data_IF_598106230252
#
_entry.id   IF_598106230252
#
_cell.length_a   1.000
_cell.length_b   1.000
_cell.length_c   1.000
_cell.angle_alpha   90.00
_cell.angle_beta   90.00
_cell.angle_gamma   90.00
#
_symmetry.space_group_name_H-M   'P 1'
#
loop_
_entity.id
_entity.type
_entity.pdbx_description
1 polymer ?
#
# COMPACT_ATOMS: atom_id res chain seq x y z
N UNK A 1 20.58 12.68 5.58
CA UNK A 1 21.72 11.99 4.91
C UNK A 1 21.58 12.90 3.10
N UNK A 2 20.38 12.78 2.25
CA UNK A 2 20.31 13.35 1.22
C UNK A 2 20.91 14.94 0.74
N UNK A 3 20.80 15.49 2.21
CA UNK A 3 21.49 17.07 2.29
C UNK A 3 23.17 17.04 2.63
N UNK A 4 23.54 16.30 3.06
CA UNK A 4 25.19 16.30 3.63
C UNK A 4 26.36 16.83 2.75
N UNK A 5 26.03 16.99 1.43
CA UNK A 5 26.94 17.47 0.88
C UNK A 5 27.67 16.24 0.32
N UNK A 6 28.14 14.71 0.90
CA UNK A 6 28.38 13.98 0.58
C UNK A 6 28.69 13.45 -0.85
N UNK A 7 30.05 13.42 -1.49
CA UNK A 7 29.69 12.43 -2.53
C UNK A 7 29.87 11.11 -3.42
N UNK A 8 29.29 10.39 -2.01
CA UNK A 8 28.96 9.34 -2.25
C UNK A 8 28.04 8.96 -0.88
N UNK A 9 26.87 8.71 -1.38
CA UNK A 9 25.49 8.20 -0.27
C UNK A 9 24.96 6.52 -0.71
N UNK A 10 25.08 6.03 0.71
CA UNK A 10 25.00 4.26 0.65
C UNK A 10 23.24 4.21 0.78
N UNK A 11 22.84 3.35 -0.39
CA UNK A 11 21.32 3.21 -0.07
C UNK A 11 21.46 1.59 0.54
N UNK A 12 20.42 1.26 1.36
CA UNK A 12 20.44 -0.29 1.87
C UNK A 12 19.26 -0.59 0.95
N UNK A 13 19.55 -1.44 0.48
CA UNK A 13 18.70 -2.33 -0.81
C UNK A 13 18.93 -3.82 -0.45
N UNK A 14 17.26 -4.76 -1.42
CA UNK A 14 17.43 -5.60 -1.63
C UNK A 14 17.89 -6.22 -2.49
N UNK A 15 17.87 -7.78 -3.03
CA UNK A 15 18.79 -8.39 -4.10
C UNK A 15 17.59 -8.88 -4.77
N UNK A 16 16.48 -8.37 -5.00
CA UNK A 16 15.13 -8.61 -5.53
C UNK A 16 14.56 -7.27 -6.81
N UNK A 17 15.48 -6.21 -6.36
CA UNK A 17 15.02 -5.29 -7.28
C UNK A 17 14.06 -3.96 -6.93
N UNK A 18 13.65 -4.27 -5.69
CA UNK A 18 12.91 -4.08 -4.94
C UNK A 18 12.72 -2.38 -4.27
N UNK A 19 12.96 -1.18 -4.89
CA UNK A 19 13.06 0.10 -3.40
C UNK A 19 11.61 0.27 -3.11
N UNK A 20 10.53 -0.11 -1.82
CA UNK A 20 9.26 -0.07 -2.00
C UNK A 20 9.14 0.56 -0.57
N UNK A 21 10.25 1.06 -0.10
CA UNK A 21 10.14 1.71 1.44
C UNK A 21 11.11 2.22 2.36
N UNK A 22 10.98 2.86 2.75
CA UNK A 22 12.16 3.51 3.88
C UNK A 22 13.31 4.20 2.79
N UNK A 23 14.68 4.44 3.31
CA UNK A 23 15.70 4.66 2.64
C UNK A 23 16.00 4.72 1.05
N UNK A 24 15.21 3.43 0.78
CA UNK A 24 15.66 2.53 -0.55
C UNK A 24 14.31 3.17 -1.20
N UNK A 25 12.88 3.54 -1.24
CA UNK A 25 12.51 3.98 -1.78
C UNK A 25 12.60 5.78 -1.66
N UNK A 26 13.23 6.46 -0.90
CA UNK A 26 13.86 7.40 -1.21
C UNK A 26 15.09 7.85 -2.32
N UNK A 27 15.86 6.98 -2.51
CA UNK A 27 17.03 6.72 -3.64
C UNK A 27 15.95 6.54 -4.49
N UNK A 28 14.97 5.80 -5.31
CA UNK A 28 14.64 5.61 -6.08
C UNK A 28 13.70 7.01 -6.30
N UNK A 29 13.43 7.51 -5.68
CA UNK A 29 12.61 9.22 -6.17
C UNK A 29 13.99 9.75 -6.52
N UNK A 30 15.23 9.79 -5.58
CA UNK A 30 15.94 11.07 -5.90
C UNK A 30 16.87 10.75 -7.23
N UNK A 31 16.92 9.34 -7.44
CA UNK A 31 17.49 8.96 -8.28
C UNK A 31 17.20 7.48 -9.77
N UNK A 32 16.31 8.09 -10.07
CA UNK A 32 15.72 7.11 -10.87
C UNK A 32 16.46 6.56 -11.50
N UNK A 33 17.36 6.94 -12.51
CA UNK A 33 18.68 6.34 -13.19
C UNK A 33 19.60 5.07 -12.36
N UNK A 34 19.78 5.18 -11.07
CA UNK A 34 20.26 4.16 -10.39
C UNK A 34 19.72 3.26 -10.10
N UNK A 35 18.17 3.72 -9.74
CA UNK A 35 16.96 2.65 -9.24
C UNK A 35 16.90 2.17 -10.89
N UNK A 36 17.07 2.24 -12.05
CA UNK A 36 17.07 1.44 -13.18
C UNK A 36 18.16 0.66 -13.63
N UNK A 37 19.16 1.14 -13.09
CA UNK A 37 20.63 0.12 -12.97
C UNK A 37 20.81 -0.73 -11.91
N UNK A 38 20.22 -0.26 -10.70
CA UNK A 38 20.37 -1.46 -9.68
C UNK A 38 19.18 -2.67 -9.89
N UNK A 39 17.75 -2.55 -10.31
CA UNK A 39 16.77 -3.34 -11.10
C UNK A 39 17.75 -4.64 -12.04
N UNK A 40 18.38 -4.01 -13.16
CA UNK A 40 18.91 -4.80 -14.00
C UNK A 40 20.70 -5.55 -13.45
N UNK A 41 21.08 -5.10 -12.24
CA UNK A 41 22.08 -6.16 -11.69
C UNK A 41 21.36 -6.96 -10.66
N UNK A 42 20.31 -6.82 -9.83
CA UNK A 42 19.38 -7.68 -9.70
C UNK A 42 18.81 -8.43 -10.26
N UNK A 43 18.59 -8.39 -11.73
CA UNK A 43 17.79 -9.24 -12.35
C UNK A 43 18.93 -9.94 -13.34
N UNK A 44 19.98 -9.38 -13.68
CA UNK A 44 21.35 -10.25 -13.87
C UNK A 44 22.27 -10.84 -12.73
N UNK A 45 21.52 -11.15 -11.62
CA UNK A 45 22.31 -11.61 -10.57
C UNK A 45 23.48 -11.04 -9.94
N UNK A 46 24.14 -10.15 -10.61
CA UNK A 46 25.58 -9.55 -10.32
C UNK A 46 25.48 -8.75 -8.91
N UNK A 47 23.83 -7.88 -8.18
CA UNK A 47 24.33 -8.04 -7.08
C UNK A 47 23.32 -8.72 -6.08
N UNK A 48 24.11 -9.54 -5.07
CA UNK A 48 23.91 -10.63 -4.22
C UNK A 48 24.08 -10.05 -2.42
N UNK A 49 23.76 -10.81 -1.82
CA UNK A 49 24.35 -10.24 -0.85
C UNK A 49 25.99 -10.80 -0.51
N UNK A 50 26.65 -9.68 0.31
CA UNK A 50 28.28 -10.09 0.30
C UNK A 50 28.70 -9.45 -0.96
N UNK A 51 27.97 -8.32 -2.10
CA UNK A 51 27.81 -7.35 -3.26
C UNK A 51 27.69 -6.10 -2.78
N UNK A 52 28.21 -5.29 -3.40
CA UNK A 52 27.85 -3.90 -3.88
C UNK A 52 27.67 -3.62 -5.17
N UNK A 53 26.49 -3.08 -5.87
CA UNK A 53 26.25 -2.32 -6.51
C UNK A 53 26.69 -0.84 -6.85
N UNK A 54 27.33 0.27 -7.71
CA UNK A 54 27.65 1.16 -7.62
C UNK A 54 27.35 1.85 -9.12
N UNK A 55 26.19 3.20 -8.64
CA UNK A 55 25.77 4.29 -9.87
C UNK A 55 26.31 5.71 -10.30
N UNK A 56 26.32 6.31 -10.79
CA UNK A 56 26.61 7.80 -10.85
C UNK A 56 25.43 9.03 -11.34
N UNK A 57 24.78 9.24 -10.38
CA UNK A 57 23.72 10.28 -11.26
C UNK A 57 24.11 11.32 -10.26
N UNK A 58 23.62 12.67 -11.09
CA UNK A 58 23.62 14.17 -10.84
C UNK A 58 25.04 14.04 -10.14
N UNK A 59 26.09 13.53 -10.24
CA UNK A 59 27.96 13.87 -9.92
C UNK A 59 28.07 13.53 -8.93
N UNK A 60 26.99 12.26 -7.88
CA UNK A 60 27.00 11.64 -6.87
C UNK A 60 27.34 10.38 -7.06
N UNK A 61 28.23 9.69 -6.27
CA UNK A 61 28.20 8.53 -6.54
C UNK A 61 26.94 7.51 -5.32
N UNK A 62 26.33 6.44 -5.62
CA UNK A 62 25.49 5.91 -5.22
C UNK A 62 26.09 4.80 -5.21
N UNK A 63 25.93 4.09 -3.59
CA UNK A 63 26.52 2.47 -3.14
C UNK A 63 24.91 1.75 -2.98
N UNK A 64 24.77 0.91 -3.41
CA UNK A 64 23.59 0.23 -3.38
C UNK A 64 24.29 -0.77 -2.80
N UNK A 65 23.88 -0.80 -1.33
CA UNK A 65 24.47 -1.87 -0.51
C UNK A 65 22.94 -3.03 0.23
N UNK A 66 23.47 -4.10 -0.24
CA UNK A 66 22.66 -5.37 0.19
C UNK A 66 22.58 -5.51 1.68
N UNK A 67 21.28 -5.05 2.26
CA UNK A 67 21.10 -5.44 3.54
C UNK A 67 19.91 -6.36 3.66
N UNK A 68 19.77 -7.19 2.93
CA UNK A 68 18.50 -7.82 2.59
C UNK A 68 18.48 -9.16 1.48
N UNK A 69 18.76 -10.17 1.25
CA UNK A 69 18.18 -10.98 0.39
C UNK A 69 16.67 -10.88 -0.66
N UNK A 70 15.49 -11.20 0.33
CA UNK A 70 14.67 -10.55 -0.14
C UNK A 70 13.62 -9.63 1.17
N UNK A 71 12.84 -8.85 -0.01
CA UNK A 71 12.02 -7.33 0.56
C UNK A 71 11.05 -7.78 2.17
N UNK A 72 11.08 -8.80 1.85
CA UNK A 72 9.73 -9.59 2.76
C UNK A 72 10.56 -9.91 4.14
N UNK A 73 11.58 -10.48 3.91
CA UNK A 73 12.65 -10.73 5.13
C UNK A 73 13.18 -9.98 6.01
N UNK A 74 13.56 -10.34 7.65
CA UNK A 74 14.56 -9.52 7.68
C UNK A 74 16.03 -9.66 7.75
N UNK A 75 16.98 -7.80 8.49
CA UNK A 75 18.25 -8.36 8.24
C UNK A 75 19.06 -8.88 8.18
N UNK A 76 19.91 -9.19 8.28
CA UNK A 76 21.19 -10.24 9.16
C UNK A 76 22.36 -9.45 8.91
N UNK A 77 23.12 -9.40 10.52
CA UNK A 77 24.38 -8.70 10.92
C UNK A 77 25.22 -9.62 10.05
N UNK A 78 25.56 -10.74 9.21
CA UNK A 78 26.34 -11.36 7.96
C UNK A 78 26.48 -10.64 7.22
N UNK A 79 25.23 -9.74 6.87
CA UNK A 79 24.95 -9.38 5.69
C UNK A 79 25.79 -8.27 5.75
N UNK A 80 25.57 -7.68 6.73
CA UNK A 80 26.28 -6.15 6.59
C UNK A 80 27.73 -6.27 6.75
N UNK A 81 27.76 -6.91 8.15
CA UNK A 81 28.91 -7.46 7.63
C UNK A 81 30.49 -7.83 6.08
N UNK A 82 29.66 -8.77 5.55
CA UNK A 82 30.17 -8.89 4.22
C UNK A 82 30.14 -7.74 3.10
N UNK A 83 29.25 -6.95 3.34
CA UNK A 83 28.71 -5.74 2.69
C UNK A 83 29.80 -4.89 2.44
N UNK A 84 29.77 -4.60 4.40
CA UNK A 84 30.96 -3.41 4.75
C UNK A 84 32.45 -4.20 4.34
N UNK A 85 32.55 -5.41 4.07
CA UNK A 85 34.00 -5.78 3.69
C UNK A 85 34.52 -4.97 2.56
N UNK A 86 33.39 -5.62 1.63
CA UNK A 86 33.46 -5.17 -0.43
C UNK A 86 33.23 -3.81 -0.16
N UNK A 87 33.00 -2.78 0.59
CA UNK A 87 32.43 -1.15 0.80
C UNK A 87 34.05 -0.68 1.18
N UNK A 88 34.62 -1.82 2.12
CA UNK A 88 36.07 -1.13 2.61
C UNK A 88 37.27 -0.95 1.20
N UNK A 89 36.87 -2.29 0.38
CA UNK A 89 37.15 -2.72 -0.39
C UNK A 89 37.76 -1.63 -1.16
N UNK A 90 36.25 -1.24 -2.18
CA UNK A 90 36.46 -0.42 -3.34
C UNK A 90 36.35 0.67 -2.86
N UNK A 91 36.03 1.42 -2.12
CA UNK A 91 35.59 3.26 -2.04
C UNK A 91 37.16 3.76 -2.48
N UNK A 92 38.23 2.91 -2.45
CA UNK A 92 39.24 3.59 -2.83
C UNK A 92 39.50 4.08 -4.14
N UNK A 93 38.89 2.80 -5.01
CA UNK A 93 38.70 3.18 -6.15
C UNK A 93 37.09 4.09 -6.92
N UNK A 94 36.32 4.10 -5.93
CA UNK A 94 35.31 5.25 -6.45
C UNK A 94 35.75 6.70 -6.64
N UNK A 95 37.00 7.01 -6.05
CA UNK A 95 37.59 8.61 -6.55
C UNK A 95 36.59 9.97 -5.57
N UNK A 96 35.74 9.26 -4.56
CA UNK A 96 35.13 9.91 -3.86
C UNK A 96 36.08 10.47 -2.51
N UNK A 97 35.25 11.17 -1.61
CA UNK A 97 36.30 11.85 -0.56
C UNK A 97 35.26 11.81 0.70
N UNK A 98 33.95 12.07 0.57
CA UNK A 98 32.91 12.31 1.64
C UNK A 98 31.79 10.98 1.02
N UNK A 99 31.59 10.15 2.32
CA UNK A 99 30.44 8.85 2.30
C UNK A 99 29.88 9.23 3.50
N UNK A 100 28.10 9.20 3.20
CA UNK A 100 27.26 9.65 3.76
C UNK A 100 26.65 7.92 4.09
N UNK A 101 26.22 7.36 5.40
CA UNK A 101 26.16 6.14 5.37
C UNK A 101 25.02 5.85 6.36
N UNK A 102 23.70 5.38 6.19
CA UNK A 102 22.62 5.43 7.06
C UNK A 102 22.48 4.13 7.85
N UNK A 103 21.70 3.98 8.60
CA UNK A 103 21.71 3.14 9.83
C UNK A 103 21.23 1.51 9.14
N UNK A 104 22.18 1.00 8.65
CA UNK A 104 22.10 0.03 8.10
C UNK A 104 21.72 -1.42 8.65
N UNK A 105 20.14 -1.85 8.10
CA UNK A 105 19.36 -2.81 8.60
C UNK A 105 18.68 -2.65 9.65
N UNK A 106 18.89 -1.85 10.47
CA UNK A 106 17.97 -1.44 11.99
C UNK A 106 16.54 -0.83 11.84
N UNK A 107 16.39 0.04 10.92
CA UNK A 107 14.52 -0.20 10.57
C UNK A 107 13.85 -1.71 10.36
N UNK A 108 13.64 -1.20 9.01
CA UNK A 108 12.78 -2.53 8.51
C UNK A 108 13.37 -3.75 8.70
N UNK A 109 15.23 -3.96 8.19
CA UNK A 109 15.50 -5.22 8.81
C UNK A 109 15.50 -5.83 10.15
N UNK A 110 15.21 -5.10 11.12
CA UNK A 110 14.93 -5.32 12.58
C UNK A 110 16.05 -5.52 13.13
N UNK A 111 17.35 -4.90 12.73
CA UNK A 111 18.73 -4.94 13.57
C UNK A 111 19.10 -3.79 14.70
N UNK A 112 19.54 -4.58 15.76
CA UNK A 112 20.10 -3.79 16.71
C UNK A 112 20.92 -2.51 16.33
N UNK A 113 20.59 -1.56 16.37
CA UNK A 113 21.21 0.15 15.98
C UNK A 113 23.14 -0.06 16.67
N UNK A 114 22.97 -0.22 18.01
CA UNK A 114 24.65 -0.25 19.00
C UNK A 114 24.97 -1.45 18.07
N UNK A 115 24.56 -2.22 18.11
CA UNK A 115 25.95 -3.26 17.45
C UNK A 115 26.28 -3.32 16.09
N UNK A 116 25.24 -2.53 14.84
CA UNK A 116 25.58 -2.26 13.84
C UNK A 116 26.32 -1.05 13.60
N UNK A 117 26.58 0.08 14.51
CA UNK A 117 26.96 0.94 14.43
C UNK A 117 28.96 0.99 15.47
N UNK A 118 28.80 -0.19 15.99
CA UNK A 118 29.77 -0.83 16.11
C UNK A 118 30.77 -1.49 15.11
N UNK A 119 30.24 -2.09 14.49
CA UNK A 119 30.47 -2.98 13.31
C UNK A 119 31.23 -1.94 12.31
N UNK A 120 30.05 -0.83 12.01
CA UNK A 120 30.59 0.19 11.07
C UNK A 120 31.56 0.91 11.94
N UNK A 121 31.96 1.68 12.02
CA UNK A 121 32.80 1.67 13.36
C UNK A 121 34.21 0.80 12.95
N UNK A 122 34.22 -0.37 13.26
CA UNK A 122 35.10 -1.30 13.11
C UNK A 122 35.53 -1.34 11.61
N UNK A 123 34.87 -1.54 11.03
CA UNK A 123 34.96 -1.77 9.26
C UNK A 123 35.67 -0.47 9.24
N UNK A 124 35.26 0.61 9.45
CA UNK A 124 36.23 1.79 8.52
C UNK A 124 36.97 2.43 9.11
N UNK A 125 37.79 1.99 10.43
CA UNK A 125 38.41 2.45 11.04
C UNK A 125 39.90 2.41 10.35
N UNK A 126 39.93 1.31 9.61
CA UNK A 126 41.81 1.36 8.57
C UNK A 126 41.84 2.00 7.89
N UNK A 127 40.60 3.00 7.22
CA UNK A 127 40.25 4.08 6.31
C UNK A 127 40.42 4.93 6.44
N UNK A 128 40.03 5.45 7.80
CA UNK A 128 39.04 7.14 7.86
C UNK A 128 40.17 7.72 7.85
N UNK A 129 41.33 7.44 7.94
CA UNK A 129 42.57 8.76 7.54
C UNK A 129 41.75 9.67 5.67
N UNK A 130 41.56 8.17 5.25
CA UNK A 130 41.51 8.99 3.53
C UNK A 130 40.03 9.31 3.50
N UNK A 131 39.05 8.81 4.38
CA UNK A 131 37.42 9.79 4.11
C UNK A 131 36.67 10.56 5.29
N UNK A 132 36.22 11.24 4.83
CA UNK A 132 35.10 11.55 5.64
C UNK A 132 33.60 10.68 5.62
N UNK A 133 33.60 9.59 7.03
CA UNK A 133 32.52 9.09 7.33
C UNK A 133 31.41 10.57 7.86
N UNK A 134 29.80 10.26 7.07
CA UNK A 134 28.73 10.54 7.98
C UNK A 134 27.88 9.46 8.51
N UNK A 135 28.27 9.14 9.51
CA UNK A 135 26.76 7.98 9.77
C UNK A 135 26.24 8.70 10.22
N UNK A 136 24.64 7.91 9.69
CA UNK A 136 23.38 8.85 10.41
C UNK A 136 22.53 7.65 11.05
N UNK A 137 22.26 8.10 12.01
CA UNK A 137 21.66 7.32 13.34
C UNK A 137 19.94 7.33 13.27
N UNK A 138 19.34 6.24 13.42
CA UNK A 138 18.10 5.97 13.48
C UNK A 138 17.23 6.98 13.91
N UNK A 139 16.63 7.90 13.20
CA UNK A 139 15.55 8.72 13.41
C UNK A 139 14.36 8.12 14.01
N UNK A 140 14.32 8.01 15.36
CA UNK A 140 12.65 7.69 15.54
C UNK A 140 11.10 8.17 14.08
N UNK A 141 11.23 9.57 13.52
CA UNK A 141 10.07 9.98 12.54
C UNK A 141 11.20 10.91 11.59
N UNK A 142 11.55 10.32 10.81
CA UNK A 142 11.84 11.40 9.31
C UNK A 142 11.32 11.00 8.55
N UNK A 143 9.94 11.37 8.05
CA UNK A 143 9.06 11.35 6.80
C UNK A 143 9.83 12.36 5.82
N UNK A 144 10.35 12.10 4.99
CA UNK A 144 11.00 13.53 3.83
C UNK A 144 9.81 13.88 3.25
N UNK A 145 9.53 14.75 2.89
CA UNK A 145 8.46 15.33 1.78
C UNK A 145 9.04 14.54 0.32
N UNK A 146 7.89 13.97 -0.57
CA UNK A 146 8.74 13.35 -1.80
C UNK A 146 9.27 14.51 -2.78
N UNK A 147 10.04 14.42 -3.30
CA UNK A 147 10.80 15.66 -4.24
C UNK A 147 9.31 15.93 -5.58
N UNK A 148 8.55 15.35 -5.58
CA UNK A 148 6.86 15.70 -6.53
C UNK A 148 5.76 15.65 -5.91
N UNK A 149 4.85 16.08 -6.23
CA UNK A 149 3.46 15.57 -5.52
C UNK A 149 3.36 14.18 -5.95
N UNK A 150 2.43 13.97 -5.22
CA UNK A 150 1.82 12.68 -5.71
C UNK A 150 0.62 12.51 -6.45
N UNK A 151 0.59 11.57 -7.86
CA UNK A 151 -0.50 12.14 -8.67
C UNK A 151 -1.75 11.13 -8.00
N UNK A 152 -2.78 11.86 -7.55
CA UNK A 152 -3.85 11.85 -7.65
C UNK A 152 -4.81 11.41 -8.98
N UNK A 153 -5.77 10.79 -8.62
CA UNK A 153 -6.89 10.53 -9.80
C UNK A 153 -8.21 10.90 -9.24
N UNK A 154 -9.05 10.74 -10.17
CA UNK A 154 -10.05 10.21 -10.10
C UNK A 154 -10.90 9.53 -8.62
N UNK A 155 -10.11 8.39 -8.86
CA UNK A 155 -10.24 7.49 -7.98
C UNK A 155 -10.01 7.92 -6.71
N UNK A 156 -9.18 9.14 -6.39
CA UNK A 156 -8.69 9.66 -5.32
C UNK A 156 -9.70 10.36 -4.79
N UNK A 157 -10.39 10.72 -5.52
CA UNK A 157 -11.49 12.37 -5.17
C UNK A 157 -12.65 11.14 -4.60
N UNK A 158 -13.32 10.08 -5.49
CA UNK A 158 -14.42 8.52 -4.95
C UNK A 158 -14.01 8.42 -3.74
N UNK A 159 -12.57 8.19 -3.77
CA UNK A 159 -12.93 7.51 -2.45
C UNK A 159 -12.48 8.18 -1.22
N UNK A 160 -12.32 9.56 -1.18
CA UNK A 160 -12.20 10.52 -0.34
C UNK A 160 -13.89 10.65 -0.30
N UNK A 161 -14.49 10.88 -1.20
CA UNK A 161 -15.96 11.53 -1.16
C UNK A 161 -16.22 10.06 -0.19
N UNK A 162 -16.62 8.80 -0.57
CA UNK A 162 -16.73 7.55 0.35
C UNK A 162 -16.62 8.29 1.66
N UNK A 163 -15.25 8.00 2.30
CA UNK A 163 -14.53 8.33 3.17
C UNK A 163 -15.04 9.56 4.43
N UNK A 164 -15.68 10.36 3.94
CA UNK A 164 -15.83 11.96 3.94
C UNK A 164 -17.21 11.31 4.83
N UNK A 165 -18.30 10.88 4.06
CA UNK A 165 -19.37 9.94 4.00
C UNK A 165 -19.62 9.38 5.28
N UNK A 166 -18.67 8.18 5.17
CA UNK A 166 -18.68 7.73 6.78
C UNK A 166 -18.48 7.61 7.53
N UNK A 167 -19.46 7.39 8.77
CA UNK A 167 -19.28 7.55 10.49
C UNK A 167 -18.39 7.70 11.18
N UNK A 168 -18.19 5.87 10.55
CA UNK A 168 -16.71 5.32 10.76
C UNK A 168 -15.93 4.83 9.99
N UNK A 169 -14.81 5.32 9.81
CA UNK A 169 -14.06 4.78 8.73
C UNK A 169 -12.94 3.92 9.41
N UNK A 170 -13.36 2.66 8.68
CA UNK A 170 -12.40 1.33 9.00
C UNK A 170 -12.12 0.80 7.86
N UNK A 171 -10.46 0.16 7.42
CA UNK A 171 -10.33 -0.02 6.09
C UNK A 171 -10.94 -1.24 5.50
N UNK A 172 -11.89 -1.73 6.70
CA UNK A 172 -12.93 -2.54 5.95
C UNK A 172 -14.53 -2.03 6.02
N UNK A 173 -14.70 -0.98 6.30
CA UNK A 173 -16.12 -0.11 6.01
C UNK A 173 -15.86 0.92 4.93
N UNK A 174 -14.30 0.92 4.59
CA UNK A 174 -13.85 1.73 3.21
C UNK A 174 -14.39 0.83 1.99
N UNK A 175 -13.79 -0.71 2.11
CA UNK A 175 -14.00 -1.15 1.10
C UNK A 175 -15.06 -1.46 0.73
N UNK A 176 -16.10 -1.80 1.78
CA UNK A 176 -17.49 -2.32 1.73
C UNK A 176 -18.40 -1.28 0.92
N UNK A 177 -18.20 -0.12 1.43
CA UNK A 177 -18.66 1.26 0.84
C UNK A 177 -18.38 1.19 -0.72
N UNK A 178 -17.04 0.87 -1.00
CA UNK A 178 -16.71 0.81 -2.33
C UNK A 178 -17.38 -0.11 -3.34
N UNK A 179 -17.64 -1.43 -2.42
CA UNK A 179 -18.30 -1.72 -3.22
C UNK A 179 -19.53 -2.32 -3.49
N UNK A 180 -20.49 -1.75 -2.46
CA UNK A 180 -21.94 -1.44 -2.87
C UNK A 180 -21.80 -0.01 -3.67
N UNK A 181 -21.00 0.96 -3.60
CA UNK A 181 -21.13 1.91 -4.77
C UNK A 181 -21.01 1.06 -5.93
N UNK A 182 -20.05 0.49 -6.20
CA UNK A 182 -20.06 -0.70 -7.74
C UNK A 182 -21.61 -1.02 -7.79
N UNK A 183 -22.15 -1.84 -6.57
CA UNK A 183 -23.50 -2.38 -6.77
C UNK A 183 -24.81 -1.31 -7.48
N UNK A 184 -25.09 -0.29 -6.65
CA UNK A 184 -25.59 0.56 -7.10
C UNK A 184 -25.52 1.73 -8.50
N UNK A 185 -24.02 1.56 -8.78
CA UNK A 185 -23.52 1.79 -9.93
C UNK A 185 -24.14 1.01 -11.08
N UNK A 186 -24.25 0.34 -10.90
CA UNK A 186 -24.39 -1.15 -11.58
C UNK A 186 -23.01 -1.50 -13.05
N UNK A 187 -21.91 -0.97 -12.46
CA UNK A 187 -20.47 -1.06 -13.16
C UNK A 187 -19.65 -1.19 -12.50
N UNK A 188 -18.74 -1.76 -12.93
CA UNK A 188 -17.15 -2.29 -12.11
C UNK A 188 -16.54 -1.37 -11.58
N UNK A 189 -16.87 -0.20 -11.17
CA UNK A 189 -15.78 0.82 -11.11
C UNK A 189 -14.41 0.18 -10.45
N UNK A 190 -14.60 -0.07 -9.39
CA UNK A 190 -13.68 -1.04 -8.78
C UNK A 190 -13.27 -2.23 -8.86
N UNK A 191 -12.16 -3.23 -9.28
CA UNK A 191 -12.46 -4.65 -9.70
C UNK A 191 -12.31 -5.56 -8.08
N UNK A 192 -13.28 -5.74 -8.16
CA UNK A 192 -13.25 -6.93 -6.79
C UNK A 192 -13.18 -8.07 -6.27
N UNK A 193 -12.39 -8.96 -5.93
CA UNK A 193 -12.54 -10.34 -5.71
C UNK A 193 -12.85 -11.08 -4.18
N UNK A 194 -13.16 -11.71 -4.13
CA UNK A 194 -12.85 -12.89 -2.99
C UNK A 194 -11.73 -12.89 -2.38
N UNK A 195 -11.84 -12.34 -0.88
CA UNK A 195 -10.32 -12.32 -0.49
C UNK A 195 -11.11 -12.67 1.46
N UNK A 196 -9.97 -12.54 2.18
CA UNK A 196 -9.58 -12.82 3.56
C UNK A 196 -11.32 -12.32 4.31
N UNK A 197 -11.80 -11.24 4.38
CA UNK A 197 -12.72 -10.30 5.36
C UNK A 197 -14.08 -10.02 3.87
N UNK A 198 -14.60 -11.14 3.06
CA UNK A 198 -15.44 -10.75 1.56
C UNK A 198 -14.87 -9.91 1.00
N UNK A 199 -15.64 -9.49 -0.43
CA UNK A 199 -15.38 -8.56 -1.25
C UNK A 199 -13.95 -7.86 -1.03
N UNK A 200 -13.49 -7.56 -1.75
CA UNK A 200 -11.58 -6.81 -1.49
C UNK A 200 -11.20 -6.31 -3.39
N UNK A 201 -10.87 -4.64 -3.25
CA UNK A 201 -10.29 -4.63 -4.30
C UNK A 201 -8.69 -4.37 -3.64
N UNK A 202 -7.79 -4.23 -4.54
CA UNK A 202 -6.17 -3.79 -4.21
C UNK A 202 -6.15 -2.71 -3.86
N UNK A 203 -6.80 -1.81 -5.53
CA UNK A 203 -6.64 -0.82 -5.80
C UNK A 203 -6.98 0.18 -5.13
N UNK A 204 -8.19 0.03 -3.92
CA UNK A 204 -8.57 1.05 -3.08
C UNK A 204 -7.29 0.99 -1.49
N UNK A 205 -6.66 -0.04 -1.42
CA UNK A 205 -5.65 0.62 -1.20
C UNK A 205 -4.12 1.05 -1.35
N UNK A 206 -3.95 0.71 -2.72
CA UNK A 206 -3.09 1.42 -3.19
C UNK A 206 -3.74 3.17 -3.44
N UNK A 207 -4.97 3.55 -3.30
CA UNK A 207 -5.25 4.76 -3.84
C UNK A 207 -5.45 5.50 -2.91
N UNK A 208 -5.70 4.46 -1.28
CA UNK A 208 -5.61 5.11 0.30
C UNK A 208 -4.31 5.50 0.37
N UNK A 209 -3.21 4.81 0.16
CA UNK A 209 -1.90 4.95 0.03
C UNK A 209 -0.91 6.35 -0.20
N UNK A 210 -1.41 6.52 -1.87
CA UNK A 210 -1.43 7.74 -2.71
C UNK A 210 -2.42 8.85 -2.10
N UNK A 211 -3.21 8.73 -1.31
CA UNK A 211 -3.59 10.38 -0.64
C UNK A 211 -2.88 10.29 0.64
N UNK A 212 -2.66 9.43 1.54
CA UNK A 212 -1.99 9.19 2.81
C UNK A 212 -0.05 10.14 2.40
N UNK A 213 0.52 9.88 1.34
CA UNK A 213 1.68 10.44 0.80
C UNK A 213 1.47 11.61 0.38
N UNK A 214 0.03 11.95 -0.29
CA UNK A 214 -0.15 13.62 -0.87
C UNK A 214 -0.51 14.74 0.05
N UNK A 215 -1.34 13.86 1.27
CA UNK A 215 -1.31 14.71 3.24
C UNK A 215 -0.16 15.05 3.50
N UNK A 216 0.92 13.35 3.34
CA UNK A 216 2.12 14.39 4.17
C UNK A 216 2.75 14.88 3.21
N UNK A 217 3.06 14.90 2.17
CA UNK A 217 3.66 16.09 1.50
C UNK A 217 2.91 17.63 1.09
N UNK A 218 1.95 17.97 1.38
CA UNK A 218 0.67 19.35 1.44
C UNK A 218 0.63 19.49 3.17
N UNK A 219 0.90 18.71 3.70
CA UNK A 219 0.83 18.45 5.46
C UNK A 219 -0.74 18.62 5.71
N UNK A 220 -1.27 18.48 5.23
CA UNK A 220 -2.64 17.99 5.27
C UNK A 220 -2.87 17.21 6.38
N UNK A 221 -4.04 16.92 7.40
CA UNK A 221 -4.89 16.72 8.44
C UNK A 221 -5.72 15.78 8.44
N UNK A 222 -6.66 16.21 7.51
CA UNK A 222 -8.25 15.96 7.42
C UNK A 222 -7.99 15.72 5.96
N UNK A 223 -9.06 14.80 5.38
CA UNK A 223 -9.91 14.32 4.02
C UNK A 223 -10.28 15.53 3.90
N UNK A 224 -11.22 16.40 4.17
CA UNK A 224 -11.59 17.90 3.57
C UNK A 224 -10.79 18.50 2.61
N UNK A 225 -9.67 19.10 3.53
CA UNK A 225 -8.54 20.01 2.88
C UNK A 225 -7.85 19.08 1.89
N UNK A 226 -7.50 18.17 2.28
CA UNK A 226 -7.17 16.94 1.03
C UNK A 226 -8.52 16.88 -0.21
N UNK A 227 -9.23 16.66 -0.48
CA UNK A 227 -10.15 16.54 -1.30
C UNK A 227 -10.23 17.82 -1.81
N UNK A 228 -10.29 18.95 -1.01
CA UNK A 228 -10.79 20.32 -1.52
C UNK A 228 -8.99 20.83 -2.76
N UNK A 229 -7.79 20.47 -2.20
CA UNK A 229 -6.68 20.76 -2.91
C UNK A 229 -6.52 19.72 -4.23
N UNK A 230 -6.81 18.45 -3.89
CA UNK A 230 -6.75 17.48 -4.76
C UNK A 230 -7.99 17.68 -5.88
N UNK A 231 -8.94 18.11 -5.73
CA UNK A 231 -9.85 18.84 -6.70
C UNK A 231 -9.38 19.41 -7.46
N UNK A 232 -8.87 20.85 -6.60
CA UNK A 232 -8.22 22.08 -7.58
C UNK A 232 -7.43 21.44 -8.63
N UNK A 233 -6.28 20.52 -8.21
CA UNK A 233 -5.42 19.96 -9.17
C UNK A 233 -5.49 19.05 -10.12
N UNK A 234 -6.68 18.49 -10.10
CA UNK A 234 -7.51 17.20 -11.10
C UNK A 234 -8.42 17.78 -11.90
N UNK A 235 -8.92 18.97 -11.29
CA UNK A 235 -10.53 19.49 -11.47
C UNK A 235 -10.06 19.72 -12.98
N UNK A 236 -11.10 18.77 -14.51
CA UNK A 236 -11.56 19.51 -15.66
C UNK A 236 -12.74 18.60 -16.13
N UNK A 237 -13.08 18.95 -16.87
CA UNK A 237 -14.82 18.80 -17.27
C UNK A 237 -14.65 17.32 -17.25
N UNK A 238 -14.68 16.92 -17.91
CA UNK A 238 -14.30 15.43 -17.55
C UNK A 238 -14.41 14.40 -16.60
N UNK A 239 -13.59 15.22 -15.01
CA UNK A 239 -13.33 14.53 -13.33
C UNK A 239 -14.32 15.17 -13.29
N UNK A 240 -15.02 16.14 -13.80
CA UNK A 240 -16.48 16.57 -12.47
C UNK A 240 -17.94 15.91 -13.30
N UNK A 241 -17.95 15.43 -14.87
CA UNK A 241 -18.68 15.12 -15.13
C UNK A 241 -18.89 13.20 -14.41
N UNK A 242 -17.21 12.98 -14.16
CA UNK A 242 -17.50 11.78 -14.02
C UNK A 242 -17.89 11.78 -11.93
N UNK A 243 -17.69 12.87 -11.31
CA UNK A 243 -18.12 12.91 -10.01
C UNK A 243 -19.54 13.08 -9.88
N UNK A 244 -19.85 13.76 -10.41
CA UNK A 244 -21.55 13.78 -10.58
C UNK A 244 -22.13 12.69 -10.76
N UNK A 245 -21.60 12.22 -11.57
CA UNK A 245 -22.79 10.79 -12.29
C UNK A 245 -22.15 9.69 -10.98
N UNK A 246 -21.12 9.39 -10.88
CA UNK A 246 -21.01 8.18 -9.59
C UNK A 246 -21.26 9.05 -8.19
N UNK A 247 -21.92 10.07 -8.07
CA UNK A 247 -22.10 10.46 -6.70
C UNK A 247 -23.84 10.10 -6.27
N UNK A 248 -24.72 10.07 -6.98
CA UNK A 248 -25.78 8.84 -6.13
C UNK A 248 -25.33 7.98 -6.05
N UNK A 249 -24.60 7.35 -6.46
CA UNK A 249 -24.28 5.60 -6.11
C UNK A 249 -23.33 5.75 -4.68
N UNK A 250 -22.02 6.82 -4.87
CA UNK A 250 -21.48 7.10 -3.63
C UNK A 250 -22.39 7.09 -2.03
N UNK A 251 -23.04 8.15 -2.36
CA UNK A 251 -24.26 8.62 -0.93
C UNK A 251 -25.09 7.55 -0.70
N UNK A 252 -25.83 6.54 -1.43
CA UNK A 252 -26.55 5.46 -1.72
C UNK A 252 -25.62 4.12 -0.58
N UNK A 253 -24.11 4.21 -1.13
CA UNK A 253 -23.63 3.33 -0.60
C UNK A 253 -22.88 3.50 0.99
N UNK A 254 -22.89 5.09 0.36
CA UNK A 254 -22.64 5.41 2.13
C UNK A 254 -23.31 5.22 3.44
N UNK A 255 -24.69 5.89 3.09
CA UNK A 255 -25.65 5.80 4.16
C UNK A 255 -26.08 4.30 4.00
N UNK A 256 -26.38 2.92 3.13
CA UNK A 256 -26.11 1.87 3.41
C UNK A 256 -25.50 1.28 4.92
N UNK A 257 -23.71 1.57 4.01
CA UNK A 257 -22.79 0.95 5.68
C UNK A 257 -22.77 2.20 6.75
N UNK A 258 -23.64 2.96 6.40
CA UNK A 258 -23.57 3.92 7.99
C UNK A 258 -24.87 3.35 8.52
N UNK A 259 -25.66 2.26 8.16
CA UNK A 259 -27.06 2.06 8.83
C UNK A 259 -26.59 0.50 9.66
N UNK A 260 -24.82 -0.11 8.77
CA UNK A 260 -24.98 -0.99 9.49
C UNK A 260 -23.91 -1.06 10.88
N UNK A 261 -24.78 -1.59 11.71
CA UNK A 261 -23.92 -0.91 13.11
C UNK A 261 -22.45 -1.53 13.81
N UNK A 262 -22.47 -2.92 13.37
CA UNK A 262 -21.05 -3.52 13.18
C UNK A 262 -20.49 -3.86 11.99
N UNK A 263 -18.83 -4.50 12.36
CA UNK A 263 -17.99 -4.75 10.95
C UNK A 263 -18.15 -6.07 10.79
N UNK A 264 -18.55 -6.71 11.87
CA UNK A 264 -19.16 -7.92 11.69
C UNK A 264 -20.32 -8.21 10.55
N UNK A 265 -21.33 -7.86 11.28
CA UNK A 265 -22.69 -7.82 9.75
C UNK A 265 -22.26 -7.13 8.78
N UNK A 266 -21.45 -5.94 8.76
CA UNK A 266 -20.95 -5.30 7.53
C UNK A 266 -20.33 -6.67 6.46
N UNK A 267 -19.22 -7.37 7.03
CA UNK A 267 -18.82 -8.33 6.61
C UNK A 267 -19.53 -9.27 6.36
N UNK A 268 -20.40 -9.86 6.39
CA UNK A 268 -21.56 -10.87 5.95
C UNK A 268 -22.40 -10.47 5.32
N UNK A 269 -22.82 -9.45 5.38
CA UNK A 269 -23.92 -8.42 4.02
C UNK A 269 -22.95 -8.93 3.06
N UNK A 270 -22.11 -7.83 2.85
CA UNK A 270 -21.44 -7.83 1.71
C UNK A 270 -20.90 -8.88 0.97
N UNK A 271 -20.49 -10.21 1.92
CA UNK A 271 -20.40 -11.85 1.23
C UNK A 271 -21.11 -12.61 0.57
N UNK A 272 -22.49 -11.83 1.53
CA UNK A 272 -24.01 -13.18 0.66
C UNK A 272 -23.89 -12.05 -0.50
N UNK A 273 -24.04 -10.93 -0.66
CA UNK A 273 -24.12 -10.27 -1.90
C UNK A 273 -23.15 -10.44 -3.14
N UNK A 274 -21.83 -10.80 -2.50
CA UNK A 274 -21.41 -10.83 -3.52
C UNK A 274 -21.15 -12.75 -3.91
N UNK A 275 -21.67 -13.53 -2.78
CA UNK A 275 -22.02 -15.07 -3.78
C UNK A 275 -23.55 -14.72 -4.29
N UNK A 276 -24.36 -14.21 -4.45
CA UNK A 276 -25.23 -13.94 -5.12
C UNK A 276 -24.91 -13.64 -6.47
N UNK A 277 -24.19 -11.92 -6.51
CA UNK A 277 -24.02 -11.64 -7.51
C UNK A 277 -23.04 -12.57 -8.26
N UNK A 278 -21.79 -13.21 -8.05
CA UNK A 278 -20.82 -14.37 -8.90
C UNK A 278 -22.10 -15.22 -9.24
N UNK A 279 -22.87 -16.02 -8.54
CA UNK A 279 -23.38 -17.43 -9.08
C UNK A 279 -25.01 -16.37 -10.05
N UNK A 280 -25.08 -15.64 -10.09
CA UNK A 280 -26.37 -14.82 -10.44
C UNK A 280 -27.77 -15.36 -9.94
N UNK A 281 -27.65 -16.57 -9.59
CA UNK A 281 -29.16 -17.38 -8.93
C UNK A 281 -28.52 -18.32 -8.07
N UNK A 282 -28.72 -18.50 -7.31
CA UNK A 282 -28.50 -19.50 -6.15
C UNK A 282 -29.41 -18.80 -4.62
N UNK A 283 -29.46 -20.45 -4.40
CA UNK A 283 -30.47 -20.54 -3.12
C UNK A 283 -30.00 -20.57 -1.63
N UNK A 284 -30.82 -20.39 -0.89
CA UNK A 284 -30.44 -20.31 0.76
C UNK A 284 -29.56 -21.36 1.36
N UNK A 285 -29.20 -22.50 0.68
CA UNK A 285 -28.64 -23.39 1.50
C UNK A 285 -27.61 -23.80 0.62
N UNK A 286 -27.57 -22.87 -0.39
CA UNK A 286 -26.38 -22.81 -1.27
C UNK A 286 -25.36 -22.01 -1.32
N UNK A 287 -25.84 -20.67 -0.71
CA UNK A 287 -25.65 -19.45 0.52
C UNK A 287 -24.66 -19.74 1.49
N UNK A 288 -25.30 -20.58 2.43
CA UNK A 288 -24.87 -20.99 3.89
C UNK A 288 -23.42 -21.65 3.52
N UNK A 289 -23.62 -22.67 2.27
CA UNK A 289 -22.56 -24.06 2.11
C UNK A 289 -21.84 -23.24 1.49
N UNK A 290 -21.54 -22.04 0.78
CA UNK A 290 -20.41 -21.13 0.14
C UNK A 290 -19.71 -20.16 1.03
N UNK A 291 -20.30 -19.47 1.74
CA UNK A 291 -20.08 -18.55 2.38
C UNK A 291 -19.42 -19.63 3.84
N UNK A 292 -19.84 -20.70 3.94
CA UNK A 292 -19.00 -21.40 5.01
C UNK A 292 -17.53 -21.73 4.62
N UNK A 293 -17.81 -22.02 2.79
CA UNK A 293 -17.12 -22.61 2.14
C UNK A 293 -15.78 -21.22 1.92
N UNK A 294 -16.29 -20.26 2.50
CA UNK A 294 -15.35 -18.83 2.14
C UNK A 294 -14.02 -19.08 2.60
N UNK A 295 -13.69 -19.45 4.02
CA UNK A 295 -12.22 -20.20 4.74
C UNK A 295 -12.68 -20.52 6.25
N UNK A 296 -12.03 -21.40 6.57
CA UNK A 296 -11.76 -21.97 8.17
C UNK A 296 -12.51 -21.12 9.32
N UNK A 297 -11.81 -19.73 9.23
CA UNK A 297 -11.87 -18.92 9.92
C UNK A 297 -13.29 -18.13 9.84
N UNK A 298 -13.79 -18.05 8.93
CA UNK A 298 -15.17 -17.35 8.53
C UNK A 298 -16.32 -18.11 8.64
N UNK A 299 -16.24 -19.83 8.46
CA UNK A 299 -17.10 -21.06 9.24
C UNK A 299 -17.09 -20.69 10.52
N UNK A 300 -15.78 -20.43 11.34
CA UNK A 300 -16.21 -20.56 12.96
C UNK A 300 -16.52 -19.38 12.99
N UNK A 301 -16.99 -18.10 12.62
CA UNK A 301 -17.35 -16.80 13.30
C UNK A 301 -18.36 -16.52 12.69
N UNK A 302 -19.34 -16.88 11.89
CA UNK A 302 -20.07 -16.80 11.45
C UNK A 302 -21.39 -18.26 11.52
N UNK A 303 -22.75 -18.00 12.47
CA UNK A 303 -23.79 -19.07 12.12
C UNK A 303 -24.29 -19.17 11.36
N UNK A 304 -25.25 -20.03 10.72
CA UNK A 304 -26.02 -20.30 9.68
C UNK A 304 -27.61 -19.62 10.07
N UNK A 305 -27.84 -19.17 11.29
CA UNK A 305 -28.46 -18.05 11.30
C UNK A 305 -28.78 -17.13 10.93
N UNK A 306 -27.04 -16.23 11.40
CA UNK A 306 -26.51 -15.08 11.25
C UNK A 306 -26.74 -15.10 9.58
N UNK A 307 -26.41 -16.20 8.64
CA UNK A 307 -26.43 -16.17 6.98
C UNK A 307 -27.34 -15.74 6.61
N UNK A 308 -28.52 -16.13 7.18
CA UNK A 308 -30.30 -16.54 6.93
C UNK A 308 -30.64 -15.03 7.35
N UNK A 309 -30.38 -14.60 8.50
CA UNK A 309 -30.82 -13.10 8.87
C UNK A 309 -29.63 -11.85 7.59
N UNK A 310 -29.10 -12.30 7.39
CA UNK A 310 -28.18 -11.32 6.32
C UNK A 310 -28.73 -11.48 4.70
N UNK A 311 -29.54 -12.44 4.34
CA UNK A 311 -30.53 -13.03 3.07
C UNK A 311 -31.62 -11.45 3.30
N UNK A 312 -32.35 -12.19 4.75
CA UNK A 312 -33.40 -11.37 4.85
C UNK A 312 -33.42 -10.26 4.70
N UNK A 313 -32.30 -9.40 5.50
CA UNK A 313 -31.76 -8.03 5.68
C UNK A 313 -31.59 -7.46 4.45
N UNK A 314 -31.29 -8.43 3.63
CA UNK A 314 -30.51 -7.96 1.98
C UNK A 314 -32.08 -7.25 0.83
N UNK A 315 -32.87 -8.57 1.24
CA UNK A 315 -34.20 -8.91 1.20
C UNK A 315 -35.11 -7.15 0.80
N UNK A 316 -34.53 -7.20 2.42
CA UNK A 316 -35.66 -6.00 2.85
C UNK A 316 -35.21 -4.64 2.61
N UNK A 317 -33.73 -4.74 2.59
CA UNK A 317 -33.24 -3.39 1.89
C UNK A 317 -32.90 -3.47 0.53
N UNK A 318 -33.73 -4.13 -0.17
CA UNK A 318 -33.95 -4.12 -1.95
C UNK A 318 -32.62 -5.19 -2.26
N UNK A 319 -31.37 -5.03 -1.72
CA UNK A 319 -30.06 -5.49 -2.50
C UNK A 319 -30.09 -6.43 -3.32
N UNK A 320 -31.06 -7.65 -2.98
CA UNK A 320 -31.37 -8.64 -3.64
C UNK A 320 -33.08 -8.87 -3.62
N UNK A 321 -33.04 -9.77 -4.29
CA UNK A 321 -34.95 -10.59 -4.68
C UNK A 321 -34.60 -12.06 -4.70
N UNK A 322 -35.96 -13.00 -4.24
CA UNK A 322 -36.03 -13.98 -4.72
C UNK A 322 -37.23 -13.87 -5.76
N UNK A 323 -36.46 -15.22 -6.84
CA UNK A 323 -37.31 -15.65 -7.84
C UNK A 323 -38.91 -16.27 -7.13
N UNK A 324 -38.90 -16.74 -8.43
CA UNK A 324 -40.21 -17.75 -8.19
C UNK A 324 -39.84 -19.31 -7.87
N UNK A 325 -38.28 -19.62 -7.81
CA UNK A 325 -38.29 -21.01 -7.65
C UNK A 325 -37.41 -21.10 -6.33
N UNK A 326 -37.69 -19.59 -5.61
CA UNK A 326 -36.75 -19.44 -4.24
C UNK A 326 -35.52 -18.95 -4.09
N UNK A 327 -34.59 -18.93 -5.52
CA UNK A 327 -33.17 -18.46 -5.82
C UNK A 327 -33.04 -17.16 -5.50
N UNK A 328 -31.91 -16.61 -5.13
CA UNK A 328 -31.61 -15.22 -4.81
C UNK A 328 -30.94 -14.82 -6.00
N UNK A 329 -30.95 -13.40 -6.93
CA UNK A 329 -30.70 -12.54 -7.89
C UNK A 329 -30.39 -11.41 -7.13
N UNK A 330 -29.21 -10.29 -7.36
CA UNK A 330 -29.34 -9.08 -7.34
C UNK A 330 -30.23 -8.65 -7.62
N UNK A 331 -31.06 -7.27 -7.33
CA UNK A 331 -32.26 -6.81 -7.37
C UNK A 331 -31.71 -5.88 -8.98
N UNK A 332 -32.90 -6.31 -9.40
CA UNK A 332 -32.99 -4.95 -11.04
C UNK A 332 -33.35 -4.08 -10.85
N UNK A 333 -33.97 -3.18 -9.85
CA UNK A 333 -34.43 -1.68 -9.54
C UNK A 333 -33.12 -1.39 -8.32
N UNK A 334 -31.69 -1.70 -8.25
CA UNK A 334 -30.51 -1.20 -7.18
C UNK A 334 -30.55 0.36 -7.50
N UNK A 335 -30.85 1.15 -8.90
CA UNK A 335 -30.59 2.30 -8.96
C UNK A 335 -31.93 2.99 -8.65
N UNK A 336 -32.77 2.62 -8.55
CA UNK A 336 -34.25 3.70 -8.37
C UNK A 336 -34.58 3.21 -7.22
N UNK A 337 -34.99 2.42 -6.09
CA UNK A 337 -34.81 2.63 -4.39
C UNK A 337 -33.92 3.40 -3.70
#
# INVERSE_FOLDING_TARGET
>A
MFQSGAECLVNTVNCEGYMGKGVAYQFKLKFPENNKSYIKACKDKTLHVGTIHTFVENGITIVNFPTKDKWRENSKISYIETALDVLVERLPGLHVKSVAIPPLGCGNGGLDWQTVKELIQKKLEPIADNFTFLIYEPQRNYVQKAAVAPKLTAASLVLMKIKMGLNRCTKLRLQKAAYFMNLYLEEPYFSFQKYKYGPYAHSIDIVSRNIGEYQSFYGLKDTESTYQLAYQVICSEKTTKLLNRLMPAIEKAVAYVNEIESDHELEGLATVTYLVQTFSRIDASQIVSEFKQWSEDKAARFSEDEIKKYMECLEQTGVIERDITGSYCISEYLSYR
#
